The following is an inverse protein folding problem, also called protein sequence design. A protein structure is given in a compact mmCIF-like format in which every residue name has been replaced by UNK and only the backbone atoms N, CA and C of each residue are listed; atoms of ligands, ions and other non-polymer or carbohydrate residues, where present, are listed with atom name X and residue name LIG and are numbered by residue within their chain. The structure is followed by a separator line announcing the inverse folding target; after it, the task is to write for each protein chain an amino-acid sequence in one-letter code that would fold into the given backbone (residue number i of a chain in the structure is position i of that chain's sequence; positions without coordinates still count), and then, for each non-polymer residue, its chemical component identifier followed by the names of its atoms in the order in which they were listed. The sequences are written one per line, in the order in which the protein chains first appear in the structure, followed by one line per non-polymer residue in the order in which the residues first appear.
data_IF_335684290035
#
_entry.id   IF_335684290035
#
_cell.length_a   1.000
_cell.length_b   1.000
_cell.length_c   1.000
_cell.angle_alpha   90.00
_cell.angle_beta   90.00
_cell.angle_gamma   90.00
#
_symmetry.space_group_name_H-M   'P 1'
#
loop_
_entity.id
_entity.type
_entity.pdbx_description
1 polymer ?
#
# COMPACT_ATOMS: atom_id res chain seq x y z
N UNK A 1 25.01 24.82 -14.38
CA UNK A 1 24.84 23.77 -14.90
C UNK A 1 23.38 23.30 -15.51
N UNK A 2 23.22 23.68 -17.17
CA UNK A 2 22.00 23.64 -17.75
C UNK A 2 21.72 22.42 -17.91
N UNK A 3 20.62 21.86 -18.47
CA UNK A 3 20.13 20.48 -18.40
C UNK A 3 20.55 20.10 -20.18
N UNK A 4 20.78 21.44 -21.14
CA UNK A 4 21.99 21.49 -22.13
C UNK A 4 22.91 21.02 -21.83
N UNK A 5 23.49 21.27 -20.85
CA UNK A 5 24.98 21.00 -20.62
C UNK A 5 25.32 19.45 -20.38
N UNK A 6 24.20 18.16 -20.60
CA UNK A 6 24.01 16.61 -20.49
C UNK A 6 24.42 16.32 -21.72
N UNK A 7 23.62 16.75 -22.84
CA UNK A 7 23.65 16.43 -24.23
C UNK A 7 24.79 17.12 -24.76
N UNK A 8 25.84 17.68 -24.51
CA UNK A 8 27.13 18.02 -25.03
C UNK A 8 28.33 16.81 -25.55
N UNK A 9 28.87 16.59 -26.57
CA UNK A 9 29.74 15.62 -26.46
C UNK A 9 30.82 15.50 -25.53
N UNK A 10 31.02 14.40 -25.03
CA UNK A 10 31.91 14.03 -23.85
C UNK A 10 31.06 14.09 -22.47
N UNK A 11 29.87 14.58 -22.53
CA UNK A 11 28.78 14.42 -20.78
C UNK A 11 28.44 13.00 -20.89
N UNK A 12 28.88 11.68 -21.19
CA UNK A 12 28.31 10.55 -20.53
C UNK A 12 28.50 10.25 -19.41
N UNK A 13 29.53 10.79 -18.37
CA UNK A 13 29.87 10.41 -16.88
C UNK A 13 28.53 11.63 -16.22
N UNK A 14 28.44 12.76 -16.90
CA UNK A 14 27.28 13.62 -16.49
C UNK A 14 25.68 12.71 -16.18
N UNK A 15 25.71 12.55 -17.89
CA UNK A 15 23.86 11.71 -17.53
C UNK A 15 24.10 10.61 -16.91
N UNK A 16 25.50 9.52 -16.51
CA UNK A 16 25.31 8.71 -15.68
C UNK A 16 25.16 8.89 -14.19
N UNK A 17 25.97 10.01 -13.51
CA UNK A 17 25.62 10.81 -12.44
C UNK A 17 24.25 11.56 -12.11
N UNK A 18 23.31 12.04 -13.20
CA UNK A 18 21.75 12.83 -12.95
C UNK A 18 20.96 11.63 -13.61
N UNK A 19 21.46 10.06 -14.05
CA UNK A 19 20.15 8.97 -13.36
C UNK A 19 20.34 8.14 -12.05
N UNK A 20 21.91 8.12 -12.06
CA UNK A 20 22.01 7.83 -10.29
C UNK A 20 21.51 8.83 -9.06
N UNK A 21 21.42 10.33 -9.76
CA UNK A 21 20.96 10.84 -8.55
C UNK A 21 19.08 10.47 -8.68
N UNK A 22 18.57 10.85 -10.04
CA UNK A 22 17.21 10.34 -10.46
C UNK A 22 16.23 8.93 -9.22
N UNK A 23 17.90 7.67 -9.61
CA UNK A 23 17.76 6.76 -9.16
C UNK A 23 17.21 6.95 -7.78
N UNK A 24 18.43 7.61 -7.12
CA UNK A 24 18.49 7.63 -5.33
C UNK A 24 17.12 8.31 -4.81
N UNK A 25 16.12 8.89 -5.70
CA UNK A 25 14.86 9.67 -5.44
C UNK A 25 13.95 8.86 -5.79
N UNK A 26 13.94 8.38 -6.36
CA UNK A 26 12.62 7.27 -6.77
C UNK A 26 12.66 6.40 -5.73
N UNK A 27 12.75 6.11 -4.84
CA UNK A 27 12.90 4.74 -3.75
C UNK A 27 11.99 5.51 -2.60
N UNK A 28 11.96 6.40 -2.67
CA UNK A 28 10.76 7.45 -1.45
C UNK A 28 9.29 7.63 -1.73
N UNK A 29 8.66 7.11 -2.48
CA UNK A 29 7.63 7.45 -2.88
C UNK A 29 6.78 6.24 -2.67
N UNK A 30 7.20 4.99 -2.46
CA UNK A 30 5.87 4.16 -2.34
C UNK A 30 5.25 3.99 -1.05
N UNK A 31 5.65 4.03 0.41
CA UNK A 31 5.10 3.21 1.65
C UNK A 31 3.81 4.72 1.87
N UNK A 32 2.67 4.33 2.62
CA UNK A 32 2.44 5.13 2.90
C UNK A 32 1.69 4.28 4.12
N UNK A 33 1.61 5.27 5.50
CA UNK A 33 0.82 4.64 6.74
C UNK A 33 -0.50 5.52 6.58
N UNK A 34 -1.71 5.29 6.98
CA UNK A 34 -2.65 6.33 7.44
C UNK A 34 -3.88 5.37 8.58
N UNK A 35 -4.36 6.45 9.23
CA UNK A 35 -5.26 6.07 10.69
C UNK A 35 -6.80 5.82 9.61
N UNK A 36 -7.16 4.75 9.86
CA UNK A 36 -8.66 4.59 9.84
C UNK A 36 -9.49 5.34 10.37
N UNK A 37 -10.55 5.74 9.70
CA UNK A 37 -11.76 6.33 10.40
C UNK A 37 -12.87 5.49 10.98
N UNK A 38 -12.97 5.63 12.38
CA UNK A 38 -13.77 5.38 13.40
C UNK A 38 -13.37 4.14 14.33
N UNK A 39 -13.96 4.16 15.56
CA UNK A 39 -14.06 3.10 16.67
C UNK A 39 -14.37 1.63 16.33
N UNK A 40 -14.28 1.31 14.63
CA UNK A 40 -14.49 -0.08 14.01
C UNK A 40 -13.78 -1.48 14.85
N UNK A 41 -14.67 -2.13 15.23
CA UNK A 41 -14.62 -3.17 15.57
C UNK A 41 -13.99 -4.08 14.72
N UNK A 42 -12.33 -3.99 14.40
CA UNK A 42 -12.48 -4.79 12.94
C UNK A 42 -11.30 -6.17 13.18
N UNK A 43 -11.19 -6.64 14.73
CA UNK A 43 -11.67 -8.21 14.83
C UNK A 43 -13.02 -9.00 15.05
N UNK A 44 -13.91 -8.03 15.74
CA UNK A 44 -15.11 -8.65 15.27
C UNK A 44 -15.66 -8.78 13.59
N UNK A 45 -15.08 -7.75 13.09
CA UNK A 45 -16.20 -7.93 11.79
C UNK A 45 -14.86 -8.40 10.46
N UNK A 46 -14.04 -9.53 11.00
CA UNK A 46 -13.01 -9.93 10.19
C UNK A 46 -13.50 -10.36 9.26
N UNK A 47 -14.28 -11.14 9.13
CA UNK A 47 -15.20 -12.01 7.90
C UNK A 47 -15.77 -10.86 6.23
N UNK A 48 -15.64 -9.63 6.85
CA UNK A 48 -16.10 -8.38 6.00
C UNK A 48 -15.25 -7.91 5.60
N UNK A 49 -14.35 -7.86 6.39
CA UNK A 49 -13.08 -7.59 5.96
C UNK A 49 -12.18 -8.04 4.73
N UNK A 50 -11.99 -9.69 4.88
CA UNK A 50 -11.39 -10.43 4.57
C UNK A 50 -12.38 -10.71 2.84
N UNK A 51 -13.66 -11.01 3.15
CA UNK A 51 -14.48 -11.03 1.79
C UNK A 51 -14.34 -9.55 0.54
N UNK A 52 -14.26 -7.84 1.41
CA UNK A 52 -14.29 -7.17 0.82
C UNK A 52 -13.06 -7.30 0.40
N UNK A 53 -11.67 -8.19 0.76
CA UNK A 53 -10.27 -8.16 0.28
C UNK A 53 -10.81 -9.01 -0.96
N UNK A 54 -11.24 -9.99 -0.96
CA UNK A 54 -11.21 -11.08 -1.72
C UNK A 54 -11.78 -10.13 -3.28
N UNK A 55 -12.71 -9.51 -3.23
CA UNK A 55 -13.09 -8.91 -4.15
C UNK A 55 -12.13 -8.41 -4.64
N UNK A 56 -11.07 -8.08 -4.21
CA UNK A 56 -10.32 -7.02 -5.15
C UNK A 56 -8.47 -7.77 -5.06
N UNK A 57 -8.76 -8.93 -5.21
CA UNK A 57 -8.32 -10.11 -5.76
C UNK A 57 -6.77 -9.85 -4.72
N UNK A 58 -7.40 -9.50 -3.53
CA UNK A 58 -5.89 -9.85 -1.93
C UNK A 58 -6.49 -11.29 -1.24
N UNK A 59 -5.32 -11.64 -0.58
CA UNK A 59 -5.47 -12.91 -0.13
C UNK A 59 -4.85 -12.68 1.57
N UNK A 60 -6.01 -13.07 2.69
CA UNK A 60 -5.00 -13.00 3.96
C UNK A 60 -3.82 -14.28 3.66
N UNK A 61 -2.40 -13.29 4.48
CA UNK A 61 -1.46 -14.18 4.37
C UNK A 61 -0.48 -14.55 5.42
N UNK A 62 -1.13 -13.77 6.47
CA UNK A 62 -0.57 -13.61 7.85
C UNK A 62 -1.97 -13.03 8.90
N UNK A 63 -2.28 -13.57 10.09
CA UNK A 63 -2.71 -13.09 10.88
C UNK A 63 -2.31 -13.52 12.38
N UNK A 64 -2.41 -12.38 12.81
CA UNK A 64 -1.84 -11.95 14.14
C UNK A 64 -3.50 -11.48 14.96
N UNK A 65 -3.28 -11.78 16.05
CA UNK A 65 -3.96 -11.48 17.34
C UNK A 65 -4.37 -9.72 17.50
N UNK A 66 -3.40 -8.48 16.69
CA UNK A 66 -3.69 -7.04 16.70
C UNK A 66 -3.57 -7.05 15.49
N UNK A 67 -3.23 -7.90 14.06
CA UNK A 67 -3.38 -7.31 12.98
C UNK A 67 -2.80 -8.23 11.74
N UNK A 68 -3.78 -7.63 10.58
CA UNK A 68 -3.83 -8.69 9.49
C UNK A 68 -2.97 -8.19 7.94
N UNK A 69 -2.35 -9.26 8.04
CA UNK A 69 -1.34 -9.25 6.40
C UNK A 69 -2.36 -9.49 5.17
N UNK A 70 -2.25 -8.91 4.07
CA UNK A 70 -2.87 -9.10 3.12
C UNK A 70 -1.74 -9.08 1.56
N UNK A 71 -1.94 -10.19 0.98
CA UNK A 71 -1.42 -10.04 -0.32
C UNK A 71 -1.98 -9.93 -1.57
N UNK A 72 -1.08 -9.55 -2.70
CA UNK A 72 -2.10 -9.63 -3.94
C UNK A 72 -2.23 -11.22 -4.28
N UNK A 73 -3.57 -11.71 -4.96
CA UNK A 73 -3.28 -13.33 -5.29
C UNK A 73 -2.54 -13.59 -6.64
N UNK A 74 -2.26 -12.62 -7.64
CA UNK A 74 -1.57 -12.83 -8.82
C UNK A 74 -0.39 -12.29 -8.23
N UNK A 75 0.37 -13.57 -8.96
CA UNK A 75 2.12 -13.49 -8.73
C UNK A 75 2.96 -12.59 -9.45
N UNK A 76 2.49 -13.06 -10.93
CA UNK A 76 3.26 -11.24 -11.89
C UNK A 76 2.74 -9.84 -11.30
N UNK A 77 1.64 -9.80 -10.86
CA UNK A 77 1.45 -8.66 -10.19
C UNK A 77 2.41 -8.05 -8.86
N UNK A 78 2.71 -9.52 -8.06
CA UNK A 78 3.72 -9.16 -6.94
C UNK A 78 4.94 -9.02 -7.43
N UNK A 79 5.62 -9.40 -8.72
CA UNK A 79 7.18 -9.27 -9.11
C UNK A 79 7.26 -8.24 -9.68
N UNK A 80 6.13 -7.19 -10.43
CA UNK A 80 5.65 -5.97 -11.12
C UNK A 80 5.98 -4.81 -10.42
N UNK A 81 5.53 -5.13 -8.73
CA UNK A 81 5.39 -4.63 -7.49
C UNK A 81 6.73 -4.73 -6.91
N UNK A 82 7.66 -5.17 -6.92
CA UNK A 82 8.99 -5.80 -6.42
C UNK A 82 8.26 -6.57 -4.82
N UNK A 83 7.66 -7.03 -5.17
CA UNK A 83 6.98 -7.79 -3.75
C UNK A 83 6.84 -6.55 -2.80
N UNK A 84 6.30 -5.40 -2.97
CA UNK A 84 5.95 -4.56 -1.93
C UNK A 84 3.95 -4.23 -2.14
N UNK A 85 4.03 -5.12 -2.50
CA UNK A 85 2.21 -5.12 -2.43
C UNK A 85 1.70 -6.00 -1.15
N UNK A 86 2.35 -5.77 0.04
CA UNK A 86 1.82 -5.99 0.97
C UNK A 86 1.13 -5.09 1.83
N UNK A 87 -0.31 -5.16 1.94
CA UNK A 87 -1.16 -4.47 2.89
C UNK A 87 -1.11 -4.53 4.52
N UNK A 88 -1.02 -4.03 5.05
CA UNK A 88 -0.84 -4.77 6.74
C UNK A 88 -2.05 -3.65 7.39
N UNK A 89 -3.21 -4.09 7.90
CA UNK A 89 -4.23 -3.91 8.82
C UNK A 89 -3.87 -4.18 10.71
N UNK A 90 -3.61 -3.01 11.01
CA UNK A 90 -3.33 -3.05 12.80
C UNK A 90 -4.11 -2.65 13.41
N UNK A 91 -4.73 -3.06 14.25
CA UNK A 91 -6.00 -2.61 15.22
C UNK A 91 -5.45 -3.00 16.76
N UNK A 92 -4.39 -3.12 16.90
CA UNK A 92 -3.38 -3.04 18.41
C UNK A 92 -3.52 -1.54 18.67
N UNK A 93 -3.98 -0.71 18.19
CA UNK A 93 -3.79 0.92 18.65
C UNK A 93 -5.42 1.10 18.22
N UNK A 94 -6.39 1.87 18.57
CA UNK A 94 -7.50 2.49 18.16
C UNK A 94 -6.89 4.41 18.68
N UNK A 95 -6.96 4.81 17.02
CA UNK A 95 -7.93 4.40 15.78
C UNK A 95 -6.77 3.24 15.20
N UNK A 96 -7.89 2.32 14.24
CA UNK A 96 -6.69 1.36 13.70
C UNK A 96 -5.77 1.72 12.52
N UNK A 97 -4.63 1.44 11.89
CA UNK A 97 -3.76 1.64 10.98
C UNK A 97 -3.50 1.03 9.88
N UNK A 98 -3.58 1.17 8.48
CA UNK A 98 -3.19 0.99 7.07
C UNK A 98 -1.79 0.93 6.17
N UNK A 99 -1.15 -0.04 6.84
CA UNK A 99 0.23 0.16 6.02
C UNK A 99 0.40 -0.21 4.92
N UNK A 100 1.15 0.08 3.72
CA UNK A 100 1.34 -0.36 1.84
C UNK A 100 1.69 0.37 1.50
N UNK A 101 1.65 0.23 -0.11
CA UNK A 101 1.72 0.73 -1.14
C UNK A 101 0.66 1.88 -1.14
N UNK A 102 1.73 3.46 -1.23
CA UNK A 102 0.82 4.65 -0.90
C UNK A 102 -1.06 4.68 -1.49
N UNK A 103 -0.78 4.19 -2.69
CA UNK A 103 -1.94 3.81 -4.15
C UNK A 103 -2.88 2.72 -3.69
N UNK A 104 -2.76 1.66 -2.84
CA UNK A 104 -3.04 0.63 -2.32
C UNK A 104 -3.62 1.08 -1.38
N UNK A 105 -2.85 1.96 0.20
CA UNK A 105 -3.56 2.48 1.08
C UNK A 105 -4.67 3.18 1.04
N UNK A 106 -4.50 3.97 0.18
CA UNK A 106 -5.91 5.25 -0.09
C UNK A 106 -6.81 4.15 -1.03
N UNK A 107 -7.45 3.33 -1.72
CA UNK A 107 -7.71 2.60 -2.40
C UNK A 107 -8.42 1.11 -1.40
N UNK A 108 -7.48 0.64 -1.07
CA UNK A 108 -8.14 -0.42 -0.01
C UNK A 108 -8.87 0.23 1.20
N UNK A 109 -8.30 1.31 1.83
CA UNK A 109 -8.68 1.84 3.29
C UNK A 109 -9.85 2.49 2.87
N UNK A 110 -10.36 3.28 1.61
CA UNK A 110 -11.87 3.67 1.62
C UNK A 110 -12.92 2.42 1.29
N UNK A 111 -12.82 1.02 0.61
CA UNK A 111 -13.19 0.04 0.52
C UNK A 111 -13.53 -0.87 1.78
N UNK A 112 -12.76 -0.91 2.69
CA UNK A 112 -12.77 -1.31 4.22
C UNK A 112 -13.64 -0.42 4.48
N UNK A 113 -13.46 0.88 4.75
CA UNK A 113 -14.33 1.87 5.64
C UNK A 113 -15.84 1.91 4.95
N UNK A 114 -15.66 1.60 4.16
CA UNK A 114 -17.59 1.81 3.49
C UNK A 114 -17.85 0.23 3.54
N UNK A 115 -17.31 -0.69 3.92
CA UNK A 115 -17.79 -1.71 3.84
C UNK A 115 -18.42 -1.68 5.05
N UNK A 116 -17.12 -1.86 6.00
CA UNK A 116 -17.81 -2.07 7.78
C UNK A 116 -18.51 -0.96 7.78
N UNK A 117 -19.48 0.53 7.74
CA UNK A 117 -20.18 1.42 7.59
C UNK A 117 -21.13 0.93 7.37
N UNK A 118 -21.30 -0.27 6.08
CA UNK A 118 -22.31 -0.98 5.04
C UNK A 118 -22.83 -2.08 6.33
N UNK A 119 -22.35 -2.33 6.62
CA UNK A 119 -22.76 -3.96 7.91
C UNK A 119 -22.90 -2.94 9.13
N UNK A 120 -22.76 -1.91 9.94
CA UNK A 120 -23.13 -1.23 11.00
C UNK A 120 -24.38 -0.49 10.65
N UNK A 121 -24.95 -0.54 9.10
CA UNK A 121 -26.28 -0.03 9.17
C UNK A 121 -26.93 -0.78 8.56
N UNK A 122 -26.78 -2.25 8.44
CA UNK A 122 -27.34 -3.09 8.15
C UNK A 122 -27.73 -4.02 9.93
N UNK A 123 -27.58 -3.94 10.52
CA UNK A 123 -27.53 -4.53 11.83
C UNK A 123 -28.47 -3.04 13.03
#
# INVERSE_FOLDING_TARGET
MTVFDLFKEGAWWKILVFLLAISAIYPIFGFARKEMYGDLDFAGKKDVIIKAMEQYNYVLCNQTPTSFTFRHKNMAIRIIRMMEDEVVIDFSTKPATISGLRKEVFRVGRLIANAAIADENNN
#
